data_IF_708600588023
#
_entry.id   IF_708600588023
#
_cell.length_a   1.000
_cell.length_b   1.000
_cell.length_c   1.000
_cell.angle_alpha   90.00
_cell.angle_beta   90.00
_cell.angle_gamma   90.00
#
_symmetry.space_group_name_H-M   'P 1'
#
loop_
_entity.id
_entity.type
_entity.pdbx_description
1 polymer ?
#
# COMPACT_ATOMS: atom_id res chain seq x y z
N UNK A 1 29.64 -42.89 25.00
CA UNK A 1 29.85 -41.72 25.53
C UNK A 1 29.89 -40.82 24.84
N UNK A 2 28.65 -40.24 24.47
CA UNK A 2 27.73 -39.31 25.13
C UNK A 2 28.79 -37.66 25.46
N UNK A 3 28.59 -36.73 24.68
CA UNK A 3 28.21 -35.60 25.26
C UNK A 3 27.04 -34.56 24.13
N UNK A 4 26.86 -34.37 23.43
CA UNK A 4 25.42 -33.35 23.96
C UNK A 4 26.17 -31.94 23.69
N UNK A 5 25.63 -30.88 23.08
CA UNK A 5 26.00 -29.47 23.08
C UNK A 5 24.76 -28.47 22.27
N UNK A 6 23.82 -28.07 23.15
CA UNK A 6 23.03 -27.29 22.50
C UNK A 6 22.67 -26.88 20.96
N UNK A 7 21.36 -26.96 20.33
CA UNK A 7 21.16 -26.33 19.09
C UNK A 7 19.84 -25.19 19.63
N UNK A 8 20.01 -24.12 19.37
CA UNK A 8 19.33 -23.24 19.15
C UNK A 8 17.99 -22.97 18.10
N UNK A 9 17.05 -22.64 18.40
CA UNK A 9 16.21 -23.12 17.27
C UNK A 9 15.87 -21.98 16.13
N UNK A 10 16.39 -21.88 14.59
CA UNK A 10 15.79 -21.37 13.75
C UNK A 10 15.04 -21.89 12.82
N UNK A 11 13.62 -20.87 12.51
CA UNK A 11 13.33 -21.33 11.12
C UNK A 11 12.68 -22.21 10.81
N UNK A 12 11.33 -23.25 10.91
CA UNK A 12 10.99 -24.47 10.04
C UNK A 12 9.73 -23.69 9.78
N UNK A 13 9.46 -22.87 8.83
CA UNK A 13 7.70 -23.15 8.11
C UNK A 13 8.08 -24.70 7.27
N UNK A 14 7.19 -25.71 7.76
CA UNK A 14 7.06 -26.81 6.95
C UNK A 14 6.62 -26.95 5.74
N UNK A 15 7.52 -26.95 4.32
CA UNK A 15 6.81 -27.29 3.51
C UNK A 15 6.78 -28.95 3.12
N UNK A 16 5.08 -29.48 2.81
CA UNK A 16 4.50 -30.05 2.30
C UNK A 16 5.11 -31.28 1.38
N UNK A 17 5.07 -32.27 1.14
CA UNK A 17 5.57 -32.89 0.06
C UNK A 17 5.39 -32.83 -0.94
N UNK A 18 6.25 -33.02 -2.28
CA UNK A 18 5.77 -32.71 -3.73
C UNK A 18 5.73 -34.60 -3.98
N UNK A 19 4.63 -34.22 -4.65
CA UNK A 19 3.72 -35.63 -5.18
C UNK A 19 4.27 -35.76 -6.91
N UNK A 20 5.20 -36.30 -7.26
CA UNK A 20 5.39 -36.69 -8.47
C UNK A 20 4.38 -37.13 -9.65
N UNK A 21 4.76 -36.69 -10.24
CA UNK A 21 3.62 -36.68 -11.71
C UNK A 21 3.99 -37.87 -12.90
N UNK A 22 3.52 -38.56 -13.02
CA UNK A 22 4.15 -40.07 -14.14
C UNK A 22 4.73 -39.70 -15.64
N UNK A 23 5.33 -40.27 -15.90
CA UNK A 23 5.68 -40.51 -17.59
C UNK A 23 4.88 -40.02 -18.44
N UNK A 24 4.84 -39.41 -19.66
CA UNK A 24 4.06 -39.65 -20.92
C UNK A 24 4.88 -40.95 -21.62
N UNK A 25 4.35 -42.11 -22.69
CA UNK A 25 4.49 -42.32 -24.01
C UNK A 25 4.45 -41.73 -24.56
N UNK A 26 5.57 -41.71 -25.70
CA UNK A 26 5.69 -41.24 -26.93
C UNK A 26 5.12 -42.08 -28.05
N UNK A 27 4.69 -41.53 -29.60
CA UNK A 27 4.82 -42.09 -30.60
C UNK A 27 3.39 -42.01 -30.97
N UNK A 28 2.83 -41.89 -32.26
CA UNK A 28 3.50 -41.70 -33.61
C UNK A 28 2.47 -40.50 -34.52
N UNK A 29 3.08 -40.40 -35.80
CA UNK A 29 3.02 -39.85 -37.11
C UNK A 29 1.75 -39.27 -37.71
N UNK A 30 1.67 -38.36 -38.44
CA UNK A 30 0.77 -37.71 -39.38
C UNK A 30 0.81 -36.39 -40.11
N UNK A 31 2.06 -36.05 -40.65
CA UNK A 31 2.39 -35.12 -41.19
C UNK A 31 0.95 -35.36 -43.27
N UNK A 32 0.82 -34.30 -43.25
CA UNK A 32 1.05 -33.60 -44.99
C UNK A 32 0.14 -32.76 -45.10
N UNK A 33 0.22 -31.95 -45.61
CA UNK A 33 0.22 -30.91 -46.48
C UNK A 33 -1.47 -30.42 -47.15
N UNK A 34 -1.46 -28.92 -47.23
CA UNK A 34 -2.26 -28.51 -48.37
C UNK A 34 -2.42 -26.84 -48.52
N UNK A 35 -1.48 -26.57 -49.47
CA UNK A 35 -1.35 -25.31 -49.64
C UNK A 35 -2.52 -24.33 -50.89
N UNK A 36 -2.46 -23.15 -51.12
CA UNK A 36 -2.70 -22.56 -52.45
C UNK A 36 -3.85 -21.60 -52.32
N UNK A 37 -3.88 -20.79 -52.48
CA UNK A 37 -5.18 -19.55 -53.26
C UNK A 37 -5.22 -18.25 -52.89
N UNK A 38 -4.97 -17.36 -53.90
CA UNK A 38 -4.40 -16.03 -53.80
C UNK A 38 -5.08 -15.49 -54.53
N UNK A 39 -5.80 -14.45 -54.66
CA UNK A 39 -6.88 -13.66 -55.77
C UNK A 39 -7.16 -12.64 -55.37
N UNK A 40 -6.86 -11.32 -55.90
CA UNK A 40 -7.03 -10.62 -56.59
C UNK A 40 -7.11 -9.25 -55.90
N UNK A 41 -6.21 -7.94 -56.86
CA UNK A 41 -6.36 -6.76 -56.17
C UNK A 41 -7.17 -5.70 -57.94
N UNK A 42 -7.95 -4.68 -57.62
CA UNK A 42 -8.68 -3.81 -58.55
C UNK A 42 -8.94 -2.78 -58.01
N UNK A 43 -8.86 -1.56 -58.72
CA UNK A 43 -8.94 -0.07 -58.27
C UNK A 43 -9.55 0.63 -59.62
N UNK A 44 -9.55 1.43 -60.03
CA UNK A 44 -10.88 2.60 -59.29
C UNK A 44 -11.76 3.23 -60.28
N UNK A 45 -12.70 3.85 -59.64
CA UNK A 45 -13.80 4.43 -60.65
C UNK A 45 -14.24 5.93 -60.09
N UNK A 46 -14.41 6.93 -61.14
CA UNK A 46 -14.61 8.19 -61.08
C UNK A 46 -15.82 9.47 -60.42
N UNK A 47 -16.18 10.41 -59.76
CA UNK A 47 -17.05 11.26 -59.28
C UNK A 47 -17.93 11.79 -60.26
N UNK A 48 -19.32 12.48 -59.38
CA UNK A 48 -19.87 13.17 -59.13
C UNK A 48 -21.26 13.42 -59.08
N UNK A 49 -22.21 14.54 -58.50
CA UNK A 49 -21.55 15.99 -57.92
C UNK A 49 -22.64 16.34 -56.78
N UNK A 50 -21.75 17.42 -56.29
CA UNK A 50 -22.82 18.70 -54.97
C UNK A 50 -23.68 17.96 -54.41
N UNK A 51 -23.48 18.44 -53.15
CA UNK A 51 -24.44 19.27 -51.95
C UNK A 51 -22.94 19.83 -50.89
N UNK A 52 -23.59 21.80 -50.65
CA UNK A 52 -22.56 22.03 -50.05
C UNK A 52 -22.82 22.47 -48.28
N UNK A 53 -21.34 22.23 -47.61
CA UNK A 53 -22.02 21.99 -46.20
C UNK A 53 -20.73 23.59 -45.77
N UNK A 54 -20.86 24.36 -44.29
CA UNK A 54 -20.52 25.34 -44.46
C UNK A 54 -19.33 25.21 -43.73
N UNK A 55 -18.81 26.60 -43.22
CA UNK A 55 -17.22 26.81 -43.38
C UNK A 55 -16.57 26.41 -42.06
N UNK A 56 -15.57 25.30 -42.22
CA UNK A 56 -14.71 24.44 -41.51
C UNK A 56 -13.72 25.70 -40.82
N UNK A 57 -14.02 26.21 -39.62
CA UNK A 57 -13.06 26.67 -39.15
C UNK A 57 -11.93 26.42 -39.10
N UNK A 58 -10.85 26.83 -39.49
CA UNK A 58 -9.79 26.07 -38.86
C UNK A 58 -9.14 26.41 -37.95
N UNK A 59 -9.49 25.87 -36.64
CA UNK A 59 -9.03 25.22 -35.26
C UNK A 59 -7.42 24.52 -35.84
N UNK A 60 -6.05 25.40 -35.27
CA UNK A 60 -5.09 25.20 -35.10
C UNK A 60 -5.21 23.93 -33.86
N UNK A 61 -4.32 22.85 -34.24
CA UNK A 61 -4.25 21.93 -33.16
C UNK A 61 -3.54 22.16 -31.70
N UNK A 62 -4.67 22.59 -31.12
CA UNK A 62 -4.16 23.14 -29.54
C UNK A 62 -3.71 21.82 -28.98
N UNK A 63 -2.25 22.03 -28.37
CA UNK A 63 -1.59 21.31 -27.49
C UNK A 63 -2.88 20.71 -26.66
N UNK A 64 -2.99 19.35 -26.63
CA UNK A 64 -3.12 18.27 -25.78
C UNK A 64 -2.51 18.78 -24.60
N UNK A 65 -2.48 19.17 -23.51
CA UNK A 65 -1.33 19.12 -22.44
C UNK A 65 -1.67 17.52 -21.68
N UNK A 66 -0.60 16.73 -21.84
CA UNK A 66 -0.39 16.09 -21.27
C UNK A 66 -0.17 16.45 -20.04
N UNK A 67 -1.21 15.35 -19.05
CA UNK A 67 -1.56 15.08 -18.23
C UNK A 67 -0.17 15.18 -17.07
N UNK A 68 0.05 15.55 -16.19
CA UNK A 68 0.78 15.76 -15.20
C UNK A 68 1.24 14.79 -14.26
N UNK A 69 2.38 13.98 -15.37
CA UNK A 69 3.28 12.62 -15.14
C UNK A 69 3.57 12.96 -13.46
N UNK A 70 4.05 12.20 -12.74
CA UNK A 70 4.09 12.28 -11.00
C UNK A 70 5.62 12.27 -11.33
N UNK A 71 6.20 13.52 -10.76
CA UNK A 71 7.76 13.98 -11.02
C UNK A 71 8.33 13.22 -10.12
N UNK A 72 9.69 12.34 -10.62
CA UNK A 72 10.49 11.45 -10.08
C UNK A 72 11.62 12.63 -9.40
N UNK A 73 11.50 12.99 -8.12
CA UNK A 73 11.94 14.06 -7.38
C UNK A 73 12.50 13.76 -6.34
N UNK A 74 13.61 14.20 -5.90
CA UNK A 74 14.14 14.09 -4.38
C UNK A 74 14.62 15.18 -4.21
N UNK A 75 13.75 15.49 -2.47
CA UNK A 75 13.84 16.63 -1.67
C UNK A 75 15.59 16.68 -0.70
N UNK A 76 15.28 15.26 -0.34
CA UNK A 76 16.92 15.62 0.40
C UNK A 76 17.22 13.83 0.40
N UNK A 77 18.76 14.10 0.62
CA UNK A 77 19.61 12.50 0.65
C UNK A 77 20.64 12.63 2.29
N UNK A 78 20.45 11.57 2.94
CA UNK A 78 21.04 11.84 4.16
C UNK A 78 21.42 10.53 4.23
N UNK A 79 23.06 10.32 5.11
CA UNK A 79 23.30 9.08 5.90
C UNK A 79 22.98 9.42 7.99
N UNK A 80 22.82 8.64 8.42
CA UNK A 80 22.45 8.01 9.59
C UNK A 80 23.79 7.07 10.00
N UNK A 81 24.39 7.25 11.24
CA UNK A 81 25.05 6.44 11.89
C UNK A 81 24.78 6.23 13.49
N UNK A 82 25.22 5.08 14.00
CA UNK A 82 24.82 4.93 15.58
C UNK A 82 26.79 5.41 16.07
N UNK A 83 26.04 6.58 16.54
CA UNK A 83 27.06 6.75 17.48
C UNK A 83 27.17 6.17 19.46
N UNK A 84 28.14 5.16 19.81
CA UNK A 84 27.68 4.76 21.15
C UNK A 84 27.81 5.29 22.14
N UNK A 85 27.79 6.52 22.13
CA UNK A 85 28.03 7.94 23.03
C UNK A 85 26.45 8.60 22.86
N UNK A 86 26.53 8.66 21.83
CA UNK A 86 25.31 9.65 21.54
C UNK A 86 23.94 9.60 20.80
N UNK A 87 23.86 7.99 20.33
CA UNK A 87 22.62 7.36 19.79
C UNK A 87 23.08 8.00 18.59
N UNK A 88 21.55 7.63 17.54
CA UNK A 88 21.42 7.38 16.32
C UNK A 88 21.66 8.64 16.05
N UNK A 89 22.45 9.55 14.93
CA UNK A 89 22.80 10.61 14.36
C UNK A 89 22.64 11.08 13.20
N UNK A 90 22.20 12.08 12.26
CA UNK A 90 22.54 12.51 11.04
C UNK A 90 24.16 13.07 10.75
N UNK A 91 24.85 11.99 10.08
CA UNK A 91 26.37 11.67 9.66
C UNK A 91 26.50 12.82 8.54
N UNK A 92 25.69 13.06 7.74
CA UNK A 92 25.83 14.10 5.96
C UNK A 92 24.23 13.64 5.82
N UNK A 93 24.15 14.99 4.81
CA UNK A 93 23.22 15.22 4.40
C UNK A 93 23.08 16.25 3.32
N UNK A 94 22.31 16.09 1.98
CA UNK A 94 22.23 17.53 0.94
C UNK A 94 20.65 17.46 0.94
N UNK A 95 19.92 18.62 0.64
CA UNK A 95 20.80 19.65 0.95
C UNK A 95 21.10 20.42 2.42
N UNK A 96 22.43 20.95 2.65
CA UNK A 96 22.69 20.99 4.19
C UNK A 96 21.82 21.89 4.97
N UNK A 97 20.41 22.37 4.76
CA UNK A 97 20.08 23.51 5.28
C UNK A 97 18.38 22.79 5.85
N UNK A 98 18.13 21.84 5.56
CA UNK A 98 16.99 20.75 5.59
C UNK A 98 16.94 20.79 6.71
N UNK A 99 15.49 20.58 7.12
CA UNK A 99 15.25 20.25 8.34
C UNK A 99 15.13 18.30 8.81
N UNK A 100 16.04 17.82 9.34
CA UNK A 100 15.88 16.23 9.30
C UNK A 100 15.29 15.63 10.80
N UNK A 101 15.50 17.22 11.19
CA UNK A 101 15.35 16.47 12.95
C UNK A 101 14.10 15.44 12.99
N UNK A 102 15.10 14.16 13.66
CA UNK A 102 13.94 12.95 14.19
C UNK A 102 13.92 12.07 13.10
N UNK A 103 14.45 12.42 11.80
CA UNK A 103 15.02 11.11 10.80
C UNK A 103 15.82 9.97 11.15
N UNK A 104 16.83 10.75 12.13
CA UNK A 104 17.85 9.12 12.60
C UNK A 104 16.95 8.58 13.21
N UNK A 105 16.02 8.83 13.68
CA UNK A 105 14.92 7.73 14.68
C UNK A 105 13.81 6.91 13.39
N UNK A 106 13.82 7.38 12.55
CA UNK A 106 12.77 6.42 11.37
C UNK A 106 13.75 5.78 10.50
N UNK A 107 14.82 5.84 10.65
CA UNK A 107 15.83 5.07 9.09
C UNK A 107 16.58 4.34 10.32
N UNK A 108 16.47 4.17 11.12
CA UNK A 108 16.89 3.40 12.45
C UNK A 108 16.50 2.93 13.42
N UNK A 109 15.20 2.25 13.20
CA UNK A 109 14.09 1.92 14.26
C UNK A 109 14.27 1.01 15.14
N UNK A 110 13.87 1.34 16.48
CA UNK A 110 14.25 0.15 18.21
C UNK A 110 14.10 -1.09 17.54
N UNK A 111 15.42 -1.73 17.90
CA UNK A 111 15.39 -3.38 17.50
C UNK A 111 16.38 -3.10 15.80
N UNK A 112 16.77 -2.41 15.57
CA UNK A 112 17.31 -2.69 14.21
C UNK A 112 19.16 -3.36 14.44
N UNK A 113 19.74 -2.85 15.30
CA UNK A 113 20.96 -3.73 15.93
C UNK A 113 20.81 -5.49 16.05
N UNK A 114 19.55 -5.98 15.76
CA UNK A 114 19.35 -7.55 15.76
C UNK A 114 18.80 -8.33 14.12
N UNK A 115 19.04 -7.19 13.52
CA UNK A 115 19.06 -7.59 11.94
C UNK A 115 20.36 -7.16 11.13
N UNK A 116 20.82 -7.45 10.09
CA UNK A 116 21.68 -7.38 9.35
C UNK A 116 21.46 -5.90 8.52
N UNK A 117 20.07 -6.29 7.78
CA UNK A 117 19.72 -4.95 7.24
C UNK A 117 17.96 -4.96 6.97
N UNK A 118 18.05 -3.80 6.93
CA UNK A 118 16.33 -3.55 6.89
C UNK A 118 16.15 -2.59 6.02
N UNK A 119 14.85 -1.94 5.23
CA UNK A 119 14.55 -0.92 4.46
C UNK A 119 13.07 -0.26 5.44
N UNK A 120 13.27 0.99 5.44
CA UNK A 120 11.90 1.54 5.97
C UNK A 120 11.34 2.57 5.31
N UNK A 121 9.87 2.66 5.08
CA UNK A 121 9.28 4.11 4.58
C UNK A 121 8.69 4.50 5.61
N UNK A 122 8.83 6.25 5.65
CA UNK A 122 8.22 6.83 6.83
C UNK A 122 7.55 8.08 6.42
N UNK A 123 7.57 8.72 7.56
CA UNK A 123 6.44 10.29 6.67
C UNK A 123 7.50 11.43 7.83
N UNK A 124 7.90 12.63 7.15
CA UNK A 124 8.80 13.73 7.88
C UNK A 124 7.72 14.82 6.83
N UNK A 125 6.90 15.14 7.81
CA UNK A 125 6.37 16.69 7.47
C UNK A 125 5.16 16.18 6.25
N UNK A 126 5.80 16.76 5.10
CA UNK A 126 4.75 16.60 4.01
C UNK A 126 5.44 15.95 2.92
N UNK A 127 6.54 15.26 3.30
CA UNK A 127 7.29 14.36 2.81
C UNK A 127 7.10 12.78 2.97
N UNK A 128 7.33 11.81 2.23
CA UNK A 128 7.56 10.89 2.84
C UNK A 128 9.64 10.10 1.97
N UNK A 129 9.55 9.69 3.36
CA UNK A 129 11.64 8.53 3.04
C UNK A 129 11.28 7.44 2.96
N UNK A 130 12.89 6.62 2.25
CA UNK A 130 12.79 5.84 1.98
C UNK A 130 14.06 5.50 2.41
N UNK A 131 14.53 4.81 3.78
CA UNK A 131 16.00 4.52 4.06
C UNK A 131 16.44 2.65 3.88
N UNK A 132 17.12 2.77 3.53
CA UNK A 132 17.86 1.50 3.40
C UNK A 132 18.79 1.32 5.11
N UNK A 133 18.90 0.12 5.89
CA UNK A 133 19.80 0.06 7.13
C UNK A 133 20.92 -1.20 7.02
N UNK A 134 21.71 -0.68 7.32
CA UNK A 134 22.75 -1.89 7.67
C UNK A 134 23.69 -2.06 8.61
N UNK A 135 23.74 -3.10 9.15
CA UNK A 135 24.69 -3.67 10.19
C UNK A 135 25.63 -4.47 9.85
N UNK A 136 27.62 -3.73 10.14
CA UNK A 136 28.05 -4.44 9.97
C UNK A 136 29.10 -5.15 11.24
N UNK A 137 29.35 -6.42 11.61
CA UNK A 137 30.35 -6.49 13.02
C UNK A 137 31.77 -6.01 12.53
N UNK A 138 32.16 -5.50 13.47
CA UNK A 138 34.20 -4.68 13.24
C UNK A 138 34.63 -5.15 14.57
N UNK A 139 35.90 -5.00 14.15
CA UNK A 139 37.16 -5.50 15.34
C UNK A 139 37.29 -4.20 15.69
N UNK A 140 36.51 -3.30 16.41
CA UNK A 140 36.06 -1.90 17.12
C UNK A 140 36.03 -1.92 18.23
N UNK A 141 36.75 -1.68 19.24
CA UNK A 141 36.38 -1.51 20.81
C UNK A 141 35.14 -0.07 20.79
N UNK A 142 35.85 0.97 20.29
CA UNK A 142 35.25 2.20 20.26
C UNK A 142 33.87 1.87 19.29
N UNK A 143 33.82 0.89 18.04
CA UNK A 143 32.42 1.03 18.03
C UNK A 143 31.50 0.08 18.81
N UNK A 144 32.14 -0.69 19.59
CA UNK A 144 31.39 -1.82 20.30
C UNK A 144 30.61 -3.14 19.73
N UNK A 145 32.10 -3.27 18.50
CA UNK A 145 32.02 -4.77 17.69
C UNK A 145 30.98 -4.67 16.56
N UNK A 146 30.19 -3.03 16.51
CA UNK A 146 29.31 -3.34 15.19
C UNK A 146 28.82 -1.93 14.84
N UNK A 147 29.62 -1.69 13.53
CA UNK A 147 29.27 -0.63 12.83
C UNK A 147 28.05 -0.45 11.86
N UNK A 148 26.68 0.10 12.90
CA UNK A 148 25.49 0.36 12.15
C UNK A 148 25.15 2.41 11.09
N UNK A 149 24.53 1.76 9.81
CA UNK A 149 24.62 3.09 9.33
C UNK A 149 22.91 3.11 8.36
N UNK A 150 22.81 3.88 8.33
CA UNK A 150 21.12 3.78 7.34
C UNK A 150 21.40 4.90 6.41
N UNK A 151 21.31 5.00 5.06
CA UNK A 151 21.07 5.70 4.18
C UNK A 151 19.70 5.99 3.52
N UNK A 152 19.04 7.22 3.47
CA UNK A 152 17.97 7.43 2.80
C UNK A 152 17.48 8.80 2.08
N UNK A 153 16.50 8.90 1.20
CA UNK A 153 15.57 9.77 1.03
C UNK A 153 14.55 10.53 1.09
N UNK A 154 14.19 11.41 1.06
CA UNK A 154 13.06 12.15 1.04
C UNK A 154 12.36 12.44 -0.32
N UNK A 155 11.31 12.32 -0.81
CA UNK A 155 10.44 12.55 -1.70
C UNK A 155 8.98 13.12 -1.69
N UNK A 156 8.46 13.72 -2.25
CA UNK A 156 6.69 14.29 -1.96
C UNK A 156 6.10 13.43 -2.59
N UNK A 157 6.53 12.05 -2.74
CA UNK A 157 5.27 10.96 -3.31
C UNK A 157 6.56 9.75 -2.96
N UNK A 158 5.46 8.93 -2.25
CA UNK A 158 6.03 7.76 -1.98
C UNK A 158 5.81 6.46 -2.42
N UNK A 159 5.39 6.84 -4.02
CA UNK A 159 5.23 5.16 -5.04
C UNK A 159 6.23 4.94 -5.74
N UNK A 160 7.18 6.06 -5.80
CA UNK A 160 8.16 6.03 -6.91
C UNK A 160 9.67 5.83 -6.12
N UNK A 161 9.78 5.57 -4.78
CA UNK A 161 10.51 5.43 -3.73
C UNK A 161 11.37 4.37 -3.81
N UNK A 162 10.91 3.51 -4.31
CA UNK A 162 10.79 1.70 -4.50
C UNK A 162 12.12 1.85 -5.77
N UNK A 163 12.24 2.52 -6.74
CA UNK A 163 12.84 3.04 -7.90
C UNK A 163 14.23 2.69 -7.13
N UNK A 164 14.42 3.67 -6.08
CA UNK A 164 15.97 4.54 -5.26
C UNK A 164 16.16 3.06 -4.21
N UNK A 165 15.69 2.58 -3.85
CA UNK A 165 15.51 1.37 -3.26
C UNK A 165 17.25 0.62 -3.32
N UNK A 166 17.54 -0.27 -4.68
CA UNK A 166 18.69 -0.77 -4.69
C UNK A 166 19.48 0.38 -4.44
N UNK A 167 19.62 1.48 -5.39
CA UNK A 167 20.93 2.25 -5.18
C UNK A 167 21.05 2.70 -3.34
N UNK A 168 20.65 2.85 -2.50
CA UNK A 168 20.26 2.84 -1.08
C UNK A 168 20.89 1.96 -0.62
N UNK A 169 20.59 0.32 -1.04
CA UNK A 169 21.07 -1.17 -0.52
C UNK A 169 22.61 -0.75 -0.65
N UNK A 170 23.17 -0.82 -1.83
CA UNK A 170 24.25 -0.29 -2.39
C UNK A 170 25.08 0.31 -1.54
N UNK A 171 24.32 2.00 -1.44
CA UNK A 171 24.87 3.28 -0.64
C UNK A 171 25.47 2.50 1.05
N UNK A 172 24.44 2.53 1.59
CA UNK A 172 24.33 1.93 3.12
C UNK A 172 25.81 0.65 3.08
N UNK A 173 25.91 0.34 2.36
CA UNK A 173 27.03 -0.95 2.13
C UNK A 173 28.33 -0.24 2.24
N UNK A 174 28.12 0.65 0.89
CA UNK A 174 29.57 1.68 0.68
C UNK A 174 29.98 2.27 1.65
N UNK A 175 29.07 2.76 2.43
CA UNK A 175 29.28 4.02 3.41
C UNK A 175 29.77 2.69 4.97
N UNK A 176 29.53 1.73 4.97
CA UNK A 176 29.99 0.70 6.18
C UNK A 176 31.35 0.46 5.97
N UNK A 177 31.16 0.25 4.50
CA UNK A 177 32.60 -0.60 4.23
C UNK A 177 34.38 1.31 4.33
N UNK A 178 33.22 1.77 3.62
CA UNK A 178 34.33 2.95 3.40
C UNK A 178 33.83 4.25 4.18
N UNK A 179 33.53 4.61 5.23
CA UNK A 179 32.66 5.70 6.02
C UNK A 179 33.36 6.76 5.62
N UNK A 180 32.51 8.04 5.41
CA UNK A 180 32.59 9.45 4.84
C UNK A 180 33.17 9.79 3.55
N UNK A 181 32.65 8.98 2.42
CA UNK A 181 32.99 9.19 0.54
C UNK A 181 31.22 9.30 0.46
N UNK A 182 30.80 10.24 0.37
CA UNK A 182 29.65 10.56 -0.05
C UNK A 182 29.23 11.30 -1.66
N UNK A 183 30.47 11.20 -2.37
CA UNK A 183 30.68 11.75 -3.22
C UNK A 183 29.00 10.93 -4.45
N UNK A 184 29.02 9.43 -4.27
CA UNK A 184 27.94 9.13 -5.22
C UNK A 184 26.73 9.79 -4.87
N UNK A 185 26.24 9.84 -3.50
CA UNK A 185 25.08 10.48 -2.90
C UNK A 185 25.30 11.44 -2.81
N UNK A 186 26.23 12.31 -2.98
CA UNK A 186 25.87 13.89 -3.87
C UNK A 186 25.74 14.17 -5.60
N UNK A 187 26.16 13.30 -5.87
CA UNK A 187 25.69 13.11 -7.60
C UNK A 187 24.45 12.71 -7.59
N UNK A 188 23.98 11.97 -7.25
CA UNK A 188 22.59 11.48 -7.25
C UNK A 188 21.59 12.50 -6.70
N UNK A 189 21.74 13.43 -5.83
CA UNK A 189 21.09 14.06 -5.44
C UNK A 189 21.38 15.72 -6.56
N UNK A 190 22.41 15.69 -6.71
CA UNK A 190 22.57 16.84 -8.16
C UNK A 190 21.72 15.69 -9.46
N UNK A 191 21.49 14.88 -9.73
CA UNK A 191 21.03 14.22 -10.64
C UNK A 191 19.18 14.49 -10.66
N UNK A 192 18.87 14.14 -9.00
CA UNK A 192 17.45 13.53 -8.80
C UNK A 192 16.98 15.18 -8.15
N UNK A 193 17.28 16.03 -8.01
CA UNK A 193 16.58 16.93 -7.09
C UNK A 193 15.82 17.47 -7.77
N UNK A 194 14.13 17.73 -7.05
CA UNK A 194 13.67 18.74 -7.84
C UNK A 194 13.83 19.94 -7.76
N UNK A 195 12.73 20.63 -9.07
CA UNK A 195 13.38 22.58 -8.36
C UNK A 195 12.22 22.31 -8.14
N UNK A 196 12.06 22.82 -6.96
CA UNK A 196 11.78 23.55 -5.44
C UNK A 196 11.11 25.16 -5.89
N UNK A 197 10.13 25.50 -6.83
CA UNK A 197 10.65 27.17 -6.83
C UNK A 197 10.11 27.83 -5.49
N UNK A 198 11.34 27.65 -4.89
CA UNK A 198 10.81 28.94 -3.88
C UNK A 198 10.51 30.28 -4.49
N UNK A 199 9.44 30.92 -4.74
CA UNK A 199 8.86 31.72 -4.92
C UNK A 199 8.69 33.32 -3.36
N UNK A 200 9.49 33.70 -3.83
CA UNK A 200 9.58 34.93 -3.10
C UNK A 200 8.06 35.62 -2.39
N UNK A 201 7.64 35.62 -1.34
CA UNK A 201 6.48 36.55 -0.64
C UNK A 201 5.04 36.39 -1.43
N UNK A 202 4.14 35.69 -1.17
CA UNK A 202 2.17 35.78 -0.94
C UNK A 202 2.18 34.72 0.13
N UNK A 203 1.17 35.86 0.56
CA UNK A 203 -0.04 34.07 1.66
C UNK A 203 -0.44 33.35 1.41
N UNK A 204 -0.36 32.24 2.21
CA UNK A 204 -0.30 30.90 2.14
C UNK A 204 -2.01 30.88 1.26
N UNK A 205 -2.47 30.93 0.00
CA UNK A 205 -3.24 30.31 -0.72
C UNK A 205 -2.82 29.03 -1.68
N UNK A 206 -2.73 27.89 -1.07
CA UNK A 206 -2.17 26.36 -2.05
C UNK A 206 -3.04 26.81 -3.16
N UNK A 207 -2.87 26.28 -4.69
CA UNK A 207 -3.54 25.96 -6.00
C UNK A 207 -4.46 25.23 -5.30
N UNK A 208 -5.66 25.37 -5.80
CA UNK A 208 -6.83 24.42 -5.54
C UNK A 208 -6.76 23.03 -7.12
N UNK A 209 -6.29 21.77 -6.41
CA UNK A 209 -6.22 20.46 -6.98
C UNK A 209 -7.65 20.35 -8.10
N UNK A 210 -7.51 20.37 -8.93
CA UNK A 210 -8.96 20.53 -9.79
C UNK A 210 -9.09 19.15 -10.45
N UNK A 211 -9.27 18.29 -9.80
CA UNK A 211 -9.91 16.77 -10.47
C UNK A 211 -11.02 16.69 -11.46
N UNK A 212 -10.89 16.46 -12.44
CA UNK A 212 -11.88 15.86 -13.64
C UNK A 212 -11.42 15.28 -15.08
N UNK A 213 -12.34 14.45 -15.67
CA UNK A 213 -12.02 12.78 -16.00
C UNK A 213 -11.92 12.40 -16.74
N UNK A 214 -11.75 11.42 -16.52
CA UNK A 214 -11.64 9.95 -17.47
C UNK A 214 -11.38 8.68 -16.98
N UNK A 215 -11.91 7.30 -16.98
CA UNK A 215 -13.13 6.41 -16.63
C UNK A 215 -11.90 4.91 -16.41
N UNK A 216 -10.18 5.48 -16.55
CA UNK A 216 -9.52 4.42 -16.29
C UNK A 216 -8.38 5.52 -15.35
N UNK A 217 -8.54 6.56 -14.86
CA UNK A 217 -7.53 7.14 -13.58
C UNK A 217 -7.95 6.94 -12.22
N UNK A 218 -8.52 6.11 -12.28
CA UNK A 218 -9.60 5.70 -10.54
C UNK A 218 -8.45 4.57 -9.52
N UNK A 219 -7.13 4.12 -10.31
CA UNK A 219 -6.20 3.76 -9.40
C UNK A 219 -4.94 4.48 -9.45
N UNK A 220 -4.90 4.72 -8.19
CA UNK A 220 -3.79 5.69 -7.60
C UNK A 220 -2.12 5.49 -8.55
N UNK A 221 -1.38 5.98 -8.36
CA UNK A 221 -0.21 5.83 -8.75
C UNK A 221 0.42 5.04 -7.52
N UNK A 222 -0.01 3.40 -7.87
CA UNK A 222 0.25 2.48 -6.98
C UNK A 222 1.98 2.11 -6.65
N UNK A 223 2.17 1.90 -5.46
CA UNK A 223 3.63 1.69 -5.07
C UNK A 223 4.12 0.09 -5.36
N UNK A 224 4.95 -0.06 -6.31
CA UNK A 224 4.88 -1.36 -6.41
C UNK A 224 6.39 -1.91 -4.74
N UNK A 225 5.49 -3.01 -4.44
CA UNK A 225 5.92 -3.75 -3.88
C UNK A 225 7.14 -4.52 -4.26
N UNK A 226 7.87 -4.74 -3.66
CA UNK A 226 9.76 -5.19 -4.13
C UNK A 226 10.23 -6.30 -3.32
N UNK A 227 9.82 -6.46 -2.15
CA UNK A 227 9.84 -7.83 -1.17
C UNK A 227 8.63 -8.57 -1.17
N UNK A 228 9.26 -10.10 -1.70
CA UNK A 228 7.59 -10.77 -1.53
C UNK A 228 7.00 -11.21 -0.57
N UNK A 229 7.32 -10.87 0.66
CA UNK A 229 7.16 -11.27 1.87
C UNK A 229 6.34 -9.86 1.99
N UNK A 230 6.11 -8.94 1.18
CA UNK A 230 5.60 -7.85 2.03
C UNK A 230 4.14 -7.83 0.56
N UNK A 231 4.08 -8.49 0.08
CA UNK A 231 3.23 -8.48 -0.90
C UNK A 231 1.34 -9.00 -0.37
N UNK A 232 0.73 -8.19 -0.93
CA UNK A 232 -0.99 -8.52 -1.08
C UNK A 232 -1.33 -9.62 -0.13
N UNK A 233 -0.50 -10.66 -1.66
CA UNK A 233 -0.83 -12.15 -1.50
C UNK A 233 -0.52 -12.64 -0.06
N UNK A 234 1.16 -11.90 0.41
CA UNK A 234 0.92 -12.90 1.95
C UNK A 234 0.29 -11.85 2.70
N UNK A 235 -0.16 -10.63 2.67
CA UNK A 235 -0.67 -10.23 3.57
C UNK A 235 -2.23 -10.53 4.01
N UNK A 236 -3.12 -11.11 3.23
CA UNK A 236 -4.33 -11.75 3.11
C UNK A 236 -3.83 -12.79 3.84
N UNK A 237 -2.66 -13.83 3.21
CA UNK A 237 -2.40 -15.29 3.62
C UNK A 237 -2.52 -14.99 5.12
N UNK A 238 -1.33 -13.98 5.88
CA UNK A 238 -1.24 -14.11 6.42
C UNK A 238 -2.15 -13.69 7.88
N UNK A 239 -3.52 -12.73 7.84
CA UNK A 239 -4.31 -12.54 8.16
C UNK A 239 -5.46 -13.65 8.04
N UNK A 240 -5.74 -14.20 7.32
CA UNK A 240 -6.67 -14.89 6.79
C UNK A 240 -8.02 -14.79 7.11
N UNK A 241 -9.04 -15.14 7.57
CA UNK A 241 -10.16 -14.24 7.48
C UNK A 241 -10.14 -12.92 8.34
N UNK A 242 -9.36 -12.90 9.20
CA UNK A 242 -9.61 -11.86 9.95
C UNK A 242 -8.82 -10.25 8.86
N UNK A 243 -8.21 -10.67 7.81
CA UNK A 243 -8.37 -9.18 7.07
C UNK A 243 -9.95 -8.74 6.81
N UNK A 244 -11.04 -9.74 6.45
CA UNK A 244 -12.34 -8.57 6.91
C UNK A 244 -12.90 -8.15 8.07
N UNK A 245 -11.91 -8.47 9.14
CA UNK A 245 -12.20 -7.00 10.39
C UNK A 245 -11.00 -5.81 9.77
N UNK A 246 -9.70 -6.33 10.23
CA UNK A 246 -9.02 -5.28 9.40
C UNK A 246 -9.55 -4.45 7.99
N UNK A 247 -9.93 -5.18 6.80
CA UNK A 247 -10.59 -4.22 6.14
C UNK A 247 -11.96 -3.29 6.44
N UNK A 248 -12.72 -3.93 7.51
CA UNK A 248 -14.23 -2.98 7.85
C UNK A 248 -13.55 -1.49 8.62
N UNK A 249 -11.97 -1.75 9.88
CA UNK A 249 -11.56 -0.85 10.20
C UNK A 249 -10.62 -0.06 9.37
N UNK A 250 -10.90 -0.57 8.43
CA UNK A 250 -9.91 0.28 7.73
C UNK A 250 -10.81 1.54 6.19
N UNK A 251 -11.96 0.66 6.42
CA UNK A 251 -13.03 1.14 5.39
C UNK A 251 -13.86 2.46 6.27
N UNK A 252 -13.95 2.28 7.87
CA UNK A 252 -14.25 3.19 8.75
C UNK A 252 -13.44 4.22 9.24
N UNK A 253 -11.80 4.13 8.32
CA UNK A 253 -11.50 4.77 8.28
C UNK A 253 -11.13 5.13 10.06
N UNK A 254 -10.41 4.08 10.74
CA UNK A 254 -9.79 3.82 11.93
C UNK A 254 -8.34 4.70 12.41
N UNK A 255 -8.15 4.84 13.12
CA UNK A 255 -6.87 4.93 13.44
C UNK A 255 -6.33 3.54 13.85
N UNK A 256 -5.58 2.68 12.76
CA UNK A 256 -4.76 1.36 12.76
C UNK A 256 -3.30 1.65 13.44
N UNK A 257 -2.76 0.78 14.28
CA UNK A 257 -1.40 0.92 14.28
C UNK A 257 -0.98 -0.58 14.48
N UNK A 258 0.29 -1.22 13.55
CA UNK A 258 0.74 -2.24 13.25
C UNK A 258 2.01 -2.29 14.29
N UNK A 259 2.36 -3.11 15.09
CA UNK A 259 3.49 -3.70 16.11
C UNK A 259 4.05 -4.59 15.66
N UNK A 260 5.13 -4.46 15.32
CA UNK A 260 5.98 -5.73 14.87
C UNK A 260 7.23 -5.12 15.41
N UNK A 261 8.48 -5.95 15.60
CA UNK A 261 9.71 -5.98 15.65
C UNK A 261 10.41 -5.67 14.25
N UNK A 262 12.00 -5.66 14.02
CA UNK A 262 12.41 -5.45 12.99
C UNK A 262 12.20 -6.96 12.43
N UNK A 263 12.36 -6.96 10.53
CA UNK A 263 12.33 -5.85 9.78
C UNK A 263 11.55 -5.14 9.63
N UNK A 264 11.29 -3.77 9.40
CA UNK A 264 10.26 -3.09 9.15
C UNK A 264 10.00 -2.62 7.87
N UNK A 265 10.74 -3.26 6.93
CA UNK A 265 10.05 -3.18 5.88
C UNK A 265 9.13 -3.61 5.10
N UNK A 266 9.36 -4.48 5.47
CA UNK A 266 7.61 -6.08 4.80
C UNK A 266 6.55 -5.40 6.18
N UNK A 267 6.33 -4.72 6.95
CA UNK A 267 5.44 -4.39 7.85
C UNK A 267 5.32 -2.87 7.17
N UNK A 268 5.60 -1.98 6.54
CA UNK A 268 5.50 -0.89 5.68
C UNK A 268 4.41 -1.10 4.70
N UNK A 269 4.61 -2.05 3.91
CA UNK A 269 4.10 -2.88 2.87
C UNK A 269 3.18 -3.15 3.53
N UNK A 270 2.63 -4.10 4.60
CA UNK A 270 1.40 -4.71 4.92
C UNK A 270 0.86 -2.71 5.62
N UNK A 271 1.32 -2.12 5.97
CA UNK A 271 0.35 -0.84 5.91
C UNK A 271 -0.16 -0.13 4.93
N UNK A 272 0.56 -0.24 3.77
CA UNK A 272 0.34 0.15 2.25
C UNK A 272 -0.92 -0.99 1.84
N UNK A 273 -0.86 -2.54 2.39
CA UNK A 273 -1.75 -3.09 1.55
C UNK A 273 -3.13 -2.91 2.59
N UNK A 274 -3.15 -2.53 3.62
CA UNK A 274 -3.96 -1.95 4.29
C UNK A 274 -4.79 -1.17 4.21
N UNK A 275 -3.98 0.35 3.16
CA UNK A 275 -4.61 0.91 3.29
C UNK A 275 -5.45 0.86 1.79
N UNK A 276 -4.77 -0.11 1.07
CA UNK A 276 -5.55 -0.31 -0.39
C UNK A 276 -6.79 -1.42 -0.51
N UNK A 277 -7.04 -1.97 1.12
CA UNK A 277 -8.37 -2.73 1.26
C UNK A 277 -9.56 -1.81 1.38
N UNK A 278 -9.44 -0.47 1.36
CA UNK A 278 -10.25 1.01 1.79
C UNK A 278 -10.86 1.42 0.63
N UNK A 279 -10.13 1.02 -0.44
CA UNK A 279 -9.90 1.74 -1.79
C UNK A 279 -11.22 2.27 -2.44
N UNK A 280 -11.85 3.26 -2.81
CA UNK A 280 -13.41 3.34 -3.54
C UNK A 280 -13.26 4.13 -4.88
N UNK A 281 -13.66 3.81 -5.72
CA UNK A 281 -13.59 4.90 -6.97
C UNK A 281 -14.83 5.59 -7.54
N UNK A 282 -15.70 5.72 -6.75
CA UNK A 282 -17.33 6.28 -6.72
C UNK A 282 -16.94 7.72 -6.66
N UNK A 283 -17.20 8.84 -7.17
CA UNK A 283 -17.21 10.13 -7.15
C UNK A 283 -17.78 10.83 -5.96
N UNK A 284 -17.31 11.43 -5.14
CA UNK A 284 -18.11 12.21 -4.31
C UNK A 284 -17.53 11.42 -2.64
N UNK A 285 -17.65 10.33 -2.82
CA UNK A 285 -16.80 9.40 -1.71
C UNK A 285 -15.79 10.25 -1.13
N UNK A 286 -16.31 10.72 -0.16
CA UNK A 286 -14.39 10.62 0.83
C UNK A 286 -14.14 12.27 0.09
N UNK A 287 -14.65 13.17 -0.89
CA UNK A 287 -14.63 14.55 -1.27
C UNK A 287 -14.60 15.43 -0.03
N UNK A 288 -15.05 15.20 1.03
CA UNK A 288 -14.51 16.14 2.21
C UNK A 288 -13.77 15.72 3.59
N UNK A 289 -12.99 14.31 3.14
CA UNK A 289 -12.80 13.72 4.52
C UNK A 289 -11.13 13.63 3.77
N UNK A 290 -10.04 13.33 4.41
CA UNK A 290 -8.75 12.73 3.66
C UNK A 290 -8.74 11.62 3.36
N UNK A 291 -7.49 11.71 2.15
CA UNK A 291 -7.64 10.53 1.78
C UNK A 291 -6.61 9.35 2.81
N UNK A 292 -6.73 7.94 2.67
CA UNK A 292 -6.51 7.26 3.96
C UNK A 292 -5.04 7.24 3.37
N UNK A 293 -4.01 8.17 3.44
CA UNK A 293 -2.26 7.86 3.42
C UNK A 293 -1.61 7.09 4.00
N UNK A 294 -1.02 6.26 3.94
CA UNK A 294 -0.04 5.33 4.65
C UNK A 294 1.24 5.88 5.12
N UNK A 295 1.15 5.97 6.68
CA UNK A 295 2.05 6.87 7.67
C UNK A 295 3.24 6.05 7.54
N UNK A 296 3.15 4.87 7.49
CA UNK A 296 4.39 3.56 7.28
C UNK A 296 4.79 3.41 9.01
N UNK A 297 6.16 4.12 8.85
CA UNK A 297 6.63 3.67 10.17
C UNK A 297 6.71 5.33 10.98
N UNK A 298 6.57 4.76 12.18
CA UNK A 298 5.75 6.10 13.49
C UNK A 298 6.56 5.33 14.43
N UNK A 299 7.83 6.47 15.47
CA UNK A 299 8.33 6.03 16.77
C UNK A 299 7.02 7.04 17.85
N UNK A 300 7.87 7.06 18.82
CA UNK A 300 7.61 8.23 20.08
C UNK A 300 7.70 9.34 19.82
N UNK A 301 9.07 9.80 18.57
CA UNK A 301 8.77 11.26 18.67
C UNK A 301 7.60 11.46 17.40
N UNK A 302 6.54 10.86 16.85
CA UNK A 302 5.75 11.38 16.42
C UNK A 302 4.18 11.20 17.02
N UNK A 303 4.08 11.14 18.70
CA UNK A 303 3.00 11.28 19.47
C UNK A 303 1.88 12.45 18.99
N UNK A 304 2.93 13.34 19.16
CA UNK A 304 2.01 15.00 19.04
C UNK A 304 1.45 15.05 17.88
N UNK A 305 2.14 14.20 16.80
CA UNK A 305 1.33 14.39 15.31
C UNK A 305 0.73 13.12 15.40
N UNK A 306 0.30 12.19 15.86
CA UNK A 306 -0.86 11.11 15.98
C UNK A 306 -2.29 11.36 16.93
N UNK A 307 -2.12 12.17 17.45
CA UNK A 307 -3.22 12.97 18.77
C UNK A 307 -3.89 13.50 17.88
N UNK A 308 -3.24 14.61 16.61
CA UNK A 308 -4.24 15.18 15.82
C UNK A 308 -4.75 14.30 14.49
N UNK A 309 -4.68 13.19 14.31
CA UNK A 309 -4.67 12.98 13.02
C UNK A 309 -6.46 11.96 13.39
N UNK A 310 -7.19 12.32 12.25
CA UNK A 310 -8.32 11.57 12.69
C UNK A 310 -8.53 10.25 11.90
N UNK A 311 -7.64 9.87 11.30
CA UNK A 311 -7.69 8.59 10.34
C UNK A 311 -5.91 8.60 9.97
N UNK A 312 -5.56 7.15 10.46
CA UNK A 312 -4.43 6.85 9.84
C UNK A 312 -3.81 4.75 9.89
N UNK A 313 -3.60 4.65 8.87
CA UNK A 313 -2.31 3.39 9.16
C UNK A 313 -1.09 3.53 9.22
N UNK A 314 -0.72 2.73 10.55
CA UNK A 314 0.84 3.30 10.37
C UNK A 314 1.42 1.89 11.18
N UNK A 315 2.74 1.80 11.27
CA UNK A 315 3.83 0.67 12.07
C UNK A 315 4.35 1.57 13.04
N UNK A 316 4.57 0.41 13.81
CA UNK A 316 6.19 0.51 15.02
C UNK A 316 6.39 -0.78 15.50
N UNK A 317 7.84 -1.13 16.05
CA UNK A 317 8.60 -1.35 16.86
C UNK A 317 9.08 -1.18 18.30
N UNK A 318 8.07 -0.30 18.60
CA UNK A 318 8.01 0.31 19.87
C UNK A 318 6.60 -0.12 20.78
N UNK A 319 6.90 -0.90 21.57
CA UNK A 319 5.74 -1.75 22.53
C UNK A 319 5.19 -1.10 23.72
N UNK A 320 5.29 0.50 23.90
CA UNK A 320 5.07 1.01 24.61
C UNK A 320 3.34 2.15 23.89
N UNK A 321 3.65 2.05 22.34
CA UNK A 321 2.13 2.28 21.54
C UNK A 321 1.41 1.40 22.66
N UNK A 322 1.07 -0.01 22.94
CA UNK A 322 0.45 -0.69 23.59
C UNK A 322 -0.57 -0.15 24.63
N UNK A 323 0.63 0.28 25.28
CA UNK A 323 -0.35 1.03 26.85
C UNK A 323 -1.17 2.49 26.35
N UNK A 324 -0.91 3.09 25.08
CA UNK A 324 -1.30 4.61 24.91
C UNK A 324 -2.39 4.44 23.69
N UNK A 325 -3.37 3.76 24.39
CA UNK A 325 -4.37 3.65 23.61
C UNK A 325 -5.13 5.12 23.23
N UNK A 326 -5.12 5.96 23.58
CA UNK A 326 -5.82 7.57 23.17
C UNK A 326 -4.74 7.42 21.46
N UNK A 327 -3.92 7.09 21.18
CA UNK A 327 -2.94 7.79 20.11
C UNK A 327 -3.89 6.76 18.65
N UNK A 328 -4.68 5.24 18.82
CA UNK A 328 -5.37 4.48 17.99
C UNK A 328 -6.38 4.20 18.24
N UNK A 329 -6.95 3.38 17.65
CA UNK A 329 -8.87 2.95 17.53
C UNK A 329 -8.55 1.57 17.64
N UNK A 330 -7.55 0.65 16.79
CA UNK A 330 -7.09 -0.54 16.28
C UNK A 330 -5.63 -0.97 16.42
N UNK A 331 -5.65 -1.37 17.56
CA UNK A 331 -4.06 -1.98 17.79
C UNK A 331 -3.92 -3.35 17.43
N UNK A 332 -3.30 -3.55 16.26
CA UNK A 332 -2.38 -4.84 15.63
C UNK A 332 -1.19 -5.74 16.11
N UNK A 333 -1.18 -7.19 16.70
CA UNK A 333 -0.32 -7.33 17.19
C UNK A 333 -0.16 -8.77 16.59
N UNK A 334 0.73 -8.87 15.55
CA UNK A 334 0.64 -10.14 14.50
C UNK A 334 -0.47 -10.59 13.97
N UNK A 335 -1.39 -11.25 14.45
CA UNK A 335 -2.81 -11.68 13.81
C UNK A 335 -3.53 -11.44 14.36
N UNK A 336 -3.43 -10.77 15.65
CA UNK A 336 -4.35 -10.68 16.42
C UNK A 336 -4.57 -8.91 16.78
N UNK A 337 -5.84 -8.39 15.81
CA UNK A 337 -6.91 -7.05 15.93
C UNK A 337 -7.73 -6.79 17.12
N UNK A 338 -7.01 -5.59 17.82
CA UNK A 338 -7.83 -5.68 19.29
C UNK A 338 -8.37 -3.96 19.25
N UNK A 339 -9.47 -3.74 19.46
CA UNK A 339 -9.12 -2.38 19.91
C UNK A 339 -9.93 -2.25 21.81
N UNK A 340 -9.36 -0.68 21.92
CA UNK A 340 -9.71 -0.58 23.10
C UNK A 340 -12.12 0.17 23.44
N UNK A 341 -12.25 0.26 22.64
CA UNK A 341 -13.63 1.39 22.34
C UNK A 341 -14.38 0.14 22.37
N UNK A 342 -15.44 0.01 23.31
CA UNK A 342 -16.42 -0.64 23.90
C UNK A 342 -17.61 -0.69 22.49
N UNK A 343 -17.44 0.04 21.81
CA UNK A 343 -18.59 0.86 20.48
C UNK A 343 -17.86 -0.41 19.30
N UNK A 344 -16.73 -0.68 18.95
CA UNK A 344 -15.97 -1.51 18.21
C UNK A 344 -15.52 -3.08 18.19
N UNK A 345 -15.63 -3.30 19.94
CA UNK A 345 -15.80 -4.65 20.05
C UNK A 345 -16.37 -5.72 19.35
N UNK A 346 -17.82 -5.42 18.35
CA UNK A 346 -18.62 -6.35 17.84
C UNK A 346 -18.26 -6.52 16.57
N UNK A 347 -17.03 -5.64 15.97
CA UNK A 347 -16.65 -5.42 14.81
C UNK A 347 -15.16 -6.68 14.62
N UNK A 348 -14.80 -7.28 16.07
CA UNK A 348 -13.68 -8.02 15.78
C UNK A 348 -14.73 -9.70 15.41
N UNK A 349 -15.72 -9.60 15.89
CA UNK A 349 -16.19 -10.54 15.10
C UNK A 349 -16.43 -11.51 13.78
N UNK A 350 -15.68 -12.38 13.10
CA UNK A 350 -16.22 -12.79 12.04
C UNK A 350 -17.50 -13.48 11.75
N UNK A 351 -18.52 -13.25 10.90
CA UNK A 351 -19.81 -13.25 10.55
C UNK A 351 -19.81 -14.30 10.04
N UNK A 352 -20.91 -14.97 8.78
CA UNK A 352 -21.39 -15.64 8.17
C UNK A 352 -20.74 -14.95 6.82
N UNK A 353 -20.77 -13.54 6.43
CA UNK A 353 -21.17 -12.98 5.38
C UNK A 353 -19.20 -12.81 4.93
N UNK A 354 -18.35 -12.36 5.93
CA UNK A 354 -17.38 -12.22 6.02
C UNK A 354 -16.61 -14.13 5.76
N UNK A 355 -17.31 -15.03 6.04
CA UNK A 355 -16.75 -16.20 5.45
C UNK A 355 -17.01 -16.40 4.05
N UNK A 356 -17.51 -16.10 3.65
CA UNK A 356 -18.33 -16.12 2.13
C UNK A 356 -17.13 -15.55 1.20
N UNK A 357 -17.50 -13.85 1.68
CA UNK A 357 -16.27 -13.59 0.95
C UNK A 357 -14.99 -13.81 0.79
N UNK A 358 -14.21 -14.18 2.37
CA UNK A 358 -12.95 -14.58 2.05
C UNK A 358 -13.06 -15.88 1.09
N UNK A 359 -14.26 -16.87 1.22
CA UNK A 359 -14.02 -18.10 0.49
C UNK A 359 -14.05 -17.47 -1.12
N UNK A 360 -14.68 -16.62 -1.18
CA UNK A 360 -14.80 -16.35 -2.88
C UNK A 360 -13.32 -15.96 -2.98
N UNK A 361 -13.07 -15.11 -2.62
CA UNK A 361 -11.44 -14.47 -3.02
C UNK A 361 -10.56 -15.47 -2.91
N UNK A 362 -10.63 -16.50 -2.37
CA UNK A 362 -9.59 -17.79 -2.20
C UNK A 362 -9.90 -18.26 -3.58
N UNK A 363 -11.64 -18.50 -4.15
CA UNK A 363 -11.99 -19.40 -5.33
C UNK A 363 -11.71 -18.57 -6.29
N UNK A 364 -11.60 -17.08 -6.47
CA UNK A 364 -10.82 -16.12 -7.32
C UNK A 364 -9.78 -16.67 -7.76
N UNK A 365 -8.79 -16.56 -6.49
CA UNK A 365 -7.51 -16.78 -6.83
C UNK A 365 -6.87 -18.05 -7.39
N UNK A 366 -7.72 -19.43 -6.71
CA UNK A 366 -7.16 -20.31 -7.58
C UNK A 366 -8.11 -20.43 -9.01
N UNK A 367 -8.92 -19.94 -9.43
CA UNK A 367 -8.71 -19.61 -10.99
C UNK A 367 -8.10 -18.82 -11.73
N UNK A 368 -7.59 -17.84 -10.96
CA UNK A 368 -6.55 -17.15 -11.61
C UNK A 368 -5.48 -18.43 -11.99
N UNK A 369 -4.32 -18.56 -10.80
CA UNK A 369 -3.57 -19.49 -10.94
C UNK A 369 -3.51 -20.57 -11.76
N UNK A 370 -5.08 -21.03 -11.59
CA UNK A 370 -5.24 -22.58 -13.07
C UNK A 370 -5.36 -21.94 -14.34
N UNK A 371 -5.99 -20.38 -14.34
CA UNK A 371 -5.59 -19.69 -15.91
C UNK A 371 -3.91 -19.28 -16.01
N UNK A 372 -3.24 -19.13 -15.66
CA UNK A 372 -2.31 -18.65 -15.71
C UNK A 372 -1.09 -20.23 -16.18
N UNK A 373 -1.27 -21.25 -15.42
CA UNK A 373 -0.78 -23.05 -15.95
C UNK A 373 -1.43 -23.46 -17.22
N UNK A 374 -2.66 -22.44 -17.26
CA UNK A 374 -3.16 -23.16 -18.77
C UNK A 374 -2.86 -22.19 -20.06
N UNK A 375 -2.58 -20.71 -19.95
CA UNK A 375 -2.84 -19.87 -21.26
C UNK A 375 -1.30 -18.93 -21.22
N UNK A 376 -0.35 -19.73 -20.51
CA UNK A 376 1.12 -19.47 -21.14
C UNK A 376 1.82 -17.60 -21.72
N UNK A 377 0.81 -16.74 -21.43
CA UNK A 377 1.51 -15.65 -22.43
C UNK A 377 0.59 -14.36 -21.88
N UNK A 378 -0.58 -14.46 -20.75
CA UNK A 378 -1.00 -13.79 -19.94
C UNK A 378 -0.96 -13.58 -18.69
N UNK A 379 -0.30 -12.66 -17.52
CA UNK A 379 -0.07 -12.96 -16.42
C UNK A 379 -0.74 -11.83 -15.03
N UNK A 380 -1.95 -11.80 -15.20
CA UNK A 380 -2.37 -11.18 -14.45
C UNK A 380 -1.82 -10.97 -12.77
N UNK A 381 -1.20 -9.84 -12.41
CA UNK A 381 -0.87 -10.15 -10.84
C UNK A 381 -1.94 -10.10 -10.04
N UNK A 382 -1.75 -11.48 -9.01
CA UNK A 382 -2.42 -11.56 -7.80
C UNK A 382 -2.67 -10.42 -7.20
N UNK A 383 -1.56 -9.58 -6.88
CA UNK A 383 -2.34 -7.72 -6.36
C UNK A 383 -3.60 -7.40 -6.87
N UNK A 384 -3.69 -7.49 -8.55
CA UNK A 384 -4.23 -6.53 -9.09
C UNK A 384 -5.88 -7.10 -8.38
N UNK A 385 -5.91 -8.55 -8.52
CA UNK A 385 -6.83 -9.38 -8.47
C UNK A 385 -7.61 -9.29 -7.19
N UNK A 386 -6.97 -8.82 -5.65
CA UNK A 386 -7.01 -8.79 -4.22
C UNK A 386 -7.08 -6.90 -4.22
N UNK A 387 -6.66 -6.20 -4.84
CA UNK A 387 -6.99 -4.52 -5.04
C UNK A 387 -8.53 -4.72 -5.33
N UNK A 388 -8.88 -5.13 -6.66
CA UNK A 388 -9.75 -5.35 -7.54
C UNK A 388 -10.79 -5.45 -6.64
N UNK A 389 -10.83 -6.92 -5.92
CA UNK A 389 -11.79 -7.70 -5.30
C UNK A 389 -12.26 -6.49 -3.90
N UNK A 390 -11.48 -6.10 -3.51
CA UNK A 390 -12.31 -5.45 -2.32
C UNK A 390 -12.21 -3.89 -2.65
N UNK A 391 -11.69 -3.03 -4.36
CA UNK A 391 -12.67 -1.85 -4.23
C UNK A 391 -13.63 -2.29 -5.15
N UNK A 392 -14.05 -3.49 -5.54
CA UNK A 392 -15.45 -3.85 -5.65
C UNK A 392 -16.32 -4.19 -4.83
N UNK A 393 -16.15 -4.79 -3.62
CA UNK A 393 -16.79 -5.03 -2.63
C UNK A 393 -17.36 -3.22 -1.93
N UNK A 394 -16.30 -2.38 -1.73
CA UNK A 394 -16.33 -1.21 -1.18
C UNK A 394 -17.59 -0.34 -2.29
N UNK A 395 -17.29 -0.35 -3.68
CA UNK A 395 -18.12 0.32 -4.70
C UNK A 395 -19.48 -0.13 -4.25
N UNK A 396 -19.47 -1.61 -4.15
CA UNK A 396 -21.10 -1.76 -4.12
C UNK A 396 -22.00 -1.76 -3.29
N UNK A 397 -20.99 -1.78 -1.47
CA UNK A 397 -21.55 -1.15 -0.69
C UNK A 397 -21.61 0.57 -0.85
N UNK A 398 -21.00 1.20 -0.93
CA UNK A 398 -21.44 2.74 -1.03
C UNK A 398 -22.08 3.37 -2.10
N UNK A 399 -22.42 2.46 -3.27
CA UNK A 399 -23.33 2.59 -4.50
C UNK A 399 -24.60 2.21 -3.80
N UNK A 400 -24.73 1.37 -3.11
CA UNK A 400 -26.14 1.24 -2.46
C UNK A 400 -26.57 2.25 -1.34
N UNK A 401 -25.55 2.24 -0.47
CA UNK A 401 -26.12 3.56 0.08
C UNK A 401 -26.21 5.07 -0.04
N UNK A 402 -25.73 5.43 -1.45
CA UNK A 402 -25.86 6.72 -2.32
C UNK A 402 -27.48 6.15 -2.84
N UNK A 403 -27.88 5.65 -3.20
CA UNK A 403 -29.23 5.05 -3.79
C UNK A 403 -29.90 5.37 -2.89
N UNK A 404 -29.70 4.23 -1.24
CA UNK A 404 -30.64 4.87 -0.63
C UNK A 404 -30.83 6.02 -0.26
N UNK A 405 -29.60 6.74 0.19
CA UNK A 405 -29.93 7.88 0.18
C UNK A 405 -30.86 8.71 -0.39
N UNK A 406 -30.78 8.38 -1.37
CA UNK A 406 -31.17 9.16 -2.52
C UNK A 406 -32.88 9.10 -2.76
N UNK A 407 -33.11 8.29 -1.89
CA UNK A 407 -34.67 7.19 -2.03
C UNK A 407 -35.77 8.47 -1.36
N UNK A 408 -36.74 8.28 -1.43
CA UNK A 408 -37.77 9.26 -0.43
C UNK A 408 -37.58 8.59 0.65
N UNK A 409 -37.26 7.58 1.03
CA UNK A 409 -37.96 7.02 2.08
C UNK A 409 -36.73 6.77 3.15
N UNK A 410 -35.12 6.97 2.69
CA UNK A 410 -33.83 7.24 2.71
C UNK A 410 -33.63 5.60 4.10
N UNK A 411 -34.43 4.13 3.94
CA UNK A 411 -34.36 2.97 4.55
C UNK A 411 -33.24 2.34 4.65
N UNK A 412 -32.33 1.63 4.79
CA UNK A 412 -31.64 0.74 4.76
C UNK A 412 -32.21 -0.54 5.14
N UNK A 413 -32.87 -1.11 4.50
CA UNK A 413 -33.16 -2.64 4.86
C UNK A 413 -32.16 -3.82 5.33
N UNK A 414 -32.72 -4.94 5.66
CA UNK A 414 -31.85 -5.95 5.51
C UNK A 414 -31.77 -6.57 4.15
N UNK A 415 -32.25 -6.37 3.09
CA UNK A 415 -32.27 -6.70 1.75
C UNK A 415 -30.85 -5.95 1.29
N UNK A 416 -31.47 -4.54 1.56
CA UNK A 416 -29.71 -4.11 1.33
C UNK A 416 -28.63 -4.33 1.73
N UNK A 417 -28.52 -4.98 3.18
CA UNK A 417 -27.42 -5.26 3.98
C UNK A 417 -26.68 -6.20 2.90
N UNK A 418 -28.10 -7.60 2.70
CA UNK A 418 -27.54 -8.77 1.91
C UNK A 418 -27.11 -8.06 0.43
N UNK A 419 -27.58 -7.03 -0.41
CA UNK A 419 -27.16 -6.65 -1.52
C UNK A 419 -26.01 -5.98 -1.49
N UNK A 420 -25.34 -5.92 -0.24
CA UNK A 420 -24.41 -5.29 0.14
C UNK A 420 -23.11 -6.32 0.45
N UNK A 421 -23.11 -7.76 0.54
CA UNK A 421 -22.64 -8.35 0.59
C UNK A 421 -22.64 -8.76 2.19
N UNK A 422 -23.07 -8.36 3.11
CA UNK A 422 -23.05 -7.73 4.82
C UNK A 422 -24.10 -8.64 5.37
N UNK A 423 -23.84 -8.87 6.38
CA UNK A 423 -24.72 -10.01 7.46
C UNK A 423 -25.81 -8.74 8.04
N UNK A 424 -26.91 -8.78 7.79
CA UNK A 424 -27.54 -7.88 8.38
C UNK A 424 -27.75 -7.66 10.34
N UNK A 425 -27.83 -8.67 10.53
CA UNK A 425 -27.08 -8.76 12.60
C UNK A 425 -25.78 -8.18 12.87
N UNK A 426 -25.00 -9.12 12.02
CA UNK A 426 -23.81 -9.61 12.44
C UNK A 426 -22.74 -7.84 11.66
N UNK A 427 -23.02 -7.02 10.70
CA UNK A 427 -22.81 -5.89 10.46
C UNK A 427 -23.61 -5.05 10.83
N UNK A 428 -24.57 -4.78 11.39
CA UNK A 428 -25.42 -3.78 11.72
C UNK A 428 -24.87 -2.52 12.48
N UNK A 429 -23.51 -3.10 13.81
CA UNK A 429 -22.53 -1.92 14.25
C UNK A 429 -21.62 -1.13 12.72
N UNK A 430 -21.89 -2.18 12.03
CA UNK A 430 -20.28 -1.87 11.13
C UNK A 430 -21.14 -0.82 9.90
N UNK A 431 -22.31 -0.72 9.82
CA UNK A 431 -23.17 0.08 8.71
C UNK A 431 -23.42 1.53 9.32
N UNK A 432 -23.85 1.40 11.16
CA UNK A 432 -23.89 2.72 11.96
C UNK A 432 -22.56 3.33 11.37
N UNK A 433 -21.74 2.82 12.18
CA UNK A 433 -20.62 3.25 11.96
C UNK A 433 -20.07 4.16 10.19
N UNK A 434 -20.08 3.28 9.44
CA UNK A 434 -19.78 3.72 8.02
C UNK A 434 -20.84 4.46 8.02
N UNK A 435 -21.91 4.94 8.29
CA UNK A 435 -22.94 5.65 7.70
C UNK A 435 -22.88 7.00 8.48
N UNK A 436 -22.48 6.83 9.82
CA UNK A 436 -21.73 8.37 10.24
C UNK A 436 -20.15 8.83 10.04
N UNK A 437 -19.28 8.21 9.51
CA UNK A 437 -18.30 8.50 8.82
C UNK A 437 -18.18 9.14 7.66
N UNK A 438 -18.99 8.41 7.29
CA UNK A 438 -18.81 9.07 5.54
C UNK A 438 -20.18 10.47 5.29
N UNK A 439 -21.16 10.59 6.54
CA UNK A 439 -22.26 11.64 6.87
C UNK A 439 -23.09 11.39 6.38
N UNK A 440 -23.86 10.20 6.05
CA UNK A 440 -24.65 9.51 4.93
C UNK A 440 -26.26 9.03 5.48
N UNK A 441 -26.79 10.22 5.14
CA UNK A 441 -27.78 10.68 5.86
C UNK A 441 -29.25 8.99 5.14
N UNK A 442 -29.29 8.26 6.29
CA UNK A 442 -30.30 6.73 6.09
C UNK A 442 -30.61 6.65 7.21
N UNK A 443 -31.96 5.88 7.48
CA UNK A 443 -32.17 5.21 8.96
C UNK A 443 -32.23 3.85 8.64
N UNK A 444 -31.36 2.93 8.98
CA UNK A 444 -31.00 2.03 9.40
C UNK A 444 -32.58 1.17 9.87
N UNK A 445 -33.38 0.06 9.36
CA UNK A 445 -33.89 -0.67 9.43
C UNK A 445 -33.60 -2.20 9.13
N UNK A 446 -33.28 -2.81 10.13
CA UNK A 446 -32.88 -4.14 9.92
C UNK A 446 -33.94 -4.91 10.94
N UNK A 447 -34.98 -5.86 11.01
CA UNK A 447 -35.27 -6.05 11.66
C UNK A 447 -34.90 -7.18 12.61
N UNK A 448 -35.43 -7.02 13.88
CA UNK A 448 -34.78 -8.08 14.91
C UNK A 448 -35.55 -9.19 14.51
N UNK A 449 -35.31 -10.53 14.40
CA UNK A 449 -36.55 -11.84 14.05
C UNK A 449 -37.07 -11.44 15.58
N UNK A 450 -38.15 -11.59 15.86
CA UNK A 450 -38.97 -10.88 16.96
C UNK A 450 -38.61 -12.61 17.49
N UNK A 451 -38.36 -11.88 19.23
CA UNK A 451 -38.14 -12.97 20.13
C UNK A 451 -39.34 -14.31 19.92
N UNK A 452 -38.75 -15.61 20.37
CA UNK A 452 -39.57 -16.95 20.38
C UNK A 452 -39.98 -16.55 21.51
#
# INVERSE_FOLDING_TARGET
MVEQGDAAPLLRWAEGPAVSAPQDPALQAGGWARGGGRAAAAAPRRREPDEAAPPEVLLQPGRLELGDVEEDQVVAVFVVTFDPRSGNMVEWCLPQDIDLEGVEFKSMASGSHKVQSDFIYFRKGPFFGLACFANMPVESELERGARMKSVGILSPSYTLLYRYMHFLENQVRHQLEMPGHYSHLAAFYEDKKGVLHAGPGRGGSLPPVYWLPSIHRYMYPEMKITHPAGCMSQFIKFFGEQILILWKFALLRKRILIFSPPPVGVVCYRVYCCCCLANVSLPGIGGTIPESKPFFYVNVADIESLEVELSYVACTTEKIFEEKRELYDVYVDNQNVKTHHDHLQPLLKINSADREKYRRLNEQRQMLLYSQEVEGDYNPCEEDLFVLFFLEQNNRIFQTLLEVSASQDKTLTAEHARGMGLDPQGDRSFLMDLLEAYGIDVMLVIDNPCCP
#
